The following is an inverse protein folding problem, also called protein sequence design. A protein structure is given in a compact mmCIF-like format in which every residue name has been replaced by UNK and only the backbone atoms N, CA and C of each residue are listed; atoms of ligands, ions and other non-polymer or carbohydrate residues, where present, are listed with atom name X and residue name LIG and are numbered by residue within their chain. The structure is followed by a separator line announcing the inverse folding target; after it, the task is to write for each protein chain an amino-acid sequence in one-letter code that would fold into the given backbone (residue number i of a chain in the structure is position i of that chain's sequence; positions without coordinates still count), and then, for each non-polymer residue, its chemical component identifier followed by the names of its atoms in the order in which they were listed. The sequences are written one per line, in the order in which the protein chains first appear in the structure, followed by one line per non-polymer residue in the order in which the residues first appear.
data_IF_773518846379
#
_entry.id   IF_773518846379
#
_cell.length_a   1.000
_cell.length_b   1.000
_cell.length_c   1.000
_cell.angle_alpha   90.00
_cell.angle_beta   90.00
_cell.angle_gamma   90.00
#
_symmetry.space_group_name_H-M   'P 1'
#
loop_
_entity.id
_entity.type
_entity.pdbx_description
1 polymer ?
#
# COMPACT_ATOMS: atom_id res chain seq x y z
N UNK A 1 -40.06 -87.24 -29.68
CA UNK A 1 -40.12 -86.48 -28.43
C UNK A 1 -39.69 -85.35 -28.65
N UNK A 2 -39.79 -84.05 -28.44
CA UNK A 2 -39.41 -82.89 -28.42
C UNK A 2 -38.61 -82.40 -27.29
N UNK A 3 -37.43 -82.15 -27.26
CA UNK A 3 -36.72 -81.50 -26.27
C UNK A 3 -36.91 -79.99 -26.32
N UNK A 4 -37.34 -79.03 -25.03
CA UNK A 4 -37.50 -77.81 -25.17
C UNK A 4 -36.13 -77.60 -24.48
N UNK A 5 -35.45 -76.78 -25.03
CA UNK A 5 -34.34 -75.39 -24.83
C UNK A 5 -35.02 -74.57 -24.45
N UNK A 6 -34.74 -74.38 -22.83
CA UNK A 6 -34.68 -73.48 -21.76
C UNK A 6 -33.78 -72.23 -22.13
N UNK A 7 -33.80 -70.89 -22.52
CA UNK A 7 -33.13 -69.63 -22.90
C UNK A 7 -33.01 -69.11 -21.37
N UNK A 8 -31.85 -69.28 -21.04
CA UNK A 8 -31.43 -68.26 -19.44
C UNK A 8 -30.90 -67.01 -20.30
N UNK A 9 -31.57 -66.01 -20.16
CA UNK A 9 -31.33 -64.57 -20.28
C UNK A 9 -29.95 -64.32 -19.13
N UNK A 10 -28.57 -64.18 -19.23
CA UNK A 10 -28.01 -63.42 -18.33
C UNK A 10 -28.22 -61.86 -18.56
N UNK A 11 -28.57 -61.31 -17.04
CA UNK A 11 -28.70 -59.64 -16.82
C UNK A 11 -27.69 -59.11 -16.87
N UNK A 12 -26.90 -58.66 -17.74
CA UNK A 12 -25.31 -58.25 -17.06
C UNK A 12 -25.27 -56.91 -16.32
N UNK A 13 -25.15 -56.89 -14.89
CA UNK A 13 -25.34 -55.69 -14.50
C UNK A 13 -24.11 -54.63 -14.70
N UNK A 14 -23.83 -53.71 -15.25
CA UNK A 14 -22.61 -53.09 -15.61
C UNK A 14 -22.72 -51.37 -14.32
N UNK A 15 -21.85 -51.96 -12.84
CA UNK A 15 -21.77 -51.15 -12.07
C UNK A 15 -21.11 -49.92 -13.04
N UNK A 16 -21.49 -49.29 -12.98
CA UNK A 16 -20.55 -47.51 -13.38
C UNK A 16 -20.02 -47.25 -12.30
N UNK A 17 -18.92 -47.13 -12.00
CA UNK A 17 -18.02 -46.20 -11.00
C UNK A 17 -17.85 -44.81 -11.17
N UNK A 18 -18.66 -44.43 -10.91
CA UNK A 18 -18.82 -42.48 -10.77
C UNK A 18 -17.54 -42.74 -9.76
N UNK A 19 -16.31 -42.13 -10.26
CA UNK A 19 -15.02 -41.40 -9.87
C UNK A 19 -16.15 -40.25 -9.69
N UNK A 20 -16.70 -39.85 -8.46
CA UNK A 20 -16.47 -38.59 -7.72
C UNK A 20 -14.69 -37.78 -7.76
N UNK A 21 -14.53 -36.88 -8.91
CA UNK A 21 -13.65 -36.03 -8.37
C UNK A 21 -14.43 -35.02 -7.41
N UNK A 22 -13.11 -34.66 -6.25
CA UNK A 22 -13.14 -33.52 -5.26
C UNK A 22 -13.37 -32.56 -5.89
N UNK A 23 -14.68 -31.72 -5.86
CA UNK A 23 -14.69 -30.57 -6.18
C UNK A 23 -13.91 -29.77 -5.17
N UNK A 24 -12.62 -29.34 -5.60
CA UNK A 24 -12.12 -28.35 -4.94
C UNK A 24 -12.89 -27.08 -4.47
N UNK A 25 -13.36 -26.73 -3.08
CA UNK A 25 -14.12 -25.43 -2.96
C UNK A 25 -13.11 -24.33 -3.32
N UNK A 26 -13.57 -23.87 -4.48
CA UNK A 26 -13.19 -23.03 -4.91
C UNK A 26 -13.69 -21.80 -3.85
N UNK A 27 -12.53 -21.27 -3.22
CA UNK A 27 -12.18 -19.95 -1.97
C UNK A 27 -12.70 -18.53 -2.91
N UNK A 28 -14.37 -18.50 -2.77
CA UNK A 28 -14.67 -16.81 -3.07
C UNK A 28 -14.22 -15.79 -2.92
N UNK A 29 -12.86 -16.14 -1.96
CA UNK A 29 -11.83 -14.97 -1.75
C UNK A 29 -10.08 -15.60 -2.59
N UNK A 30 -10.63 -15.83 -3.43
CA UNK A 30 -9.16 -16.35 -4.00
C UNK A 30 -8.95 -15.49 -5.39
N UNK A 31 -9.87 -14.69 -5.80
CA UNK A 31 -9.57 -13.67 -6.31
C UNK A 31 -9.06 -12.94 -5.75
N UNK A 32 -7.56 -13.18 -5.78
CA UNK A 32 -6.08 -12.03 -5.73
C UNK A 32 -7.10 -10.50 -6.85
N UNK A 33 -7.59 -9.85 -6.49
CA UNK A 33 -8.02 -8.32 -6.78
C UNK A 33 -6.35 -8.10 -7.60
N UNK A 34 -5.68 -8.40 -8.56
CA UNK A 34 -4.46 -7.61 -9.15
C UNK A 34 -4.89 -5.92 -9.10
N UNK A 35 -4.67 -5.14 -7.83
CA UNK A 35 -4.58 -4.23 -7.52
C UNK A 35 -3.94 -3.62 -8.90
N UNK A 36 -4.70 -3.05 -9.92
CA UNK A 36 -4.35 -2.39 -10.88
C UNK A 36 -2.92 -1.29 -10.28
N UNK A 37 -1.87 -1.72 -10.42
CA UNK A 37 -1.17 -0.77 -10.13
C UNK A 37 -1.29 0.83 -11.24
N UNK A 38 -1.68 1.55 -10.61
CA UNK A 38 -2.36 2.93 -10.57
C UNK A 38 -0.55 3.72 -11.36
N UNK A 39 -0.15 3.87 -12.27
CA UNK A 39 0.93 4.02 -12.56
C UNK A 39 1.37 5.86 -12.36
N UNK A 40 2.13 6.30 -11.14
CA UNK A 40 2.03 7.82 -11.20
C UNK A 40 2.66 8.37 -11.94
N UNK A 41 2.79 9.98 -12.26
CA UNK A 41 3.75 10.86 -12.97
C UNK A 41 4.35 11.68 -12.15
N UNK A 42 4.78 11.00 -11.22
CA UNK A 42 6.07 11.64 -10.51
C UNK A 42 6.94 13.03 -11.08
N UNK A 43 7.42 14.03 -10.59
CA UNK A 43 7.99 15.03 -10.80
C UNK A 43 9.41 14.59 -10.14
N UNK A 44 10.43 14.58 -11.37
CA UNK A 44 11.79 13.92 -10.93
C UNK A 44 12.96 15.54 -10.67
N UNK A 45 12.58 16.59 -11.00
CA UNK A 45 13.08 17.76 -10.15
C UNK A 45 12.76 18.15 -8.87
N UNK A 46 13.63 19.21 -8.50
CA UNK A 46 13.39 19.68 -7.08
C UNK A 46 12.26 20.24 -7.55
N UNK A 47 11.16 20.34 -7.59
CA UNK A 47 9.80 21.43 -7.12
C UNK A 47 9.21 21.35 -5.84
N UNK A 48 9.83 21.64 -4.21
CA UNK A 48 9.62 22.29 -2.81
C UNK A 48 9.79 23.38 -3.17
N UNK A 49 9.03 24.14 -2.55
CA UNK A 49 8.31 25.67 -1.87
C UNK A 49 10.15 26.10 -1.46
N UNK A 50 11.02 24.78 -0.59
CA UNK A 50 12.01 25.43 -0.10
C UNK A 50 13.27 24.92 -0.54
N UNK A 51 14.39 25.17 -0.58
CA UNK A 51 15.92 24.52 -0.89
C UNK A 51 15.95 23.01 -0.39
N UNK A 52 16.70 22.80 -1.04
CA UNK A 52 17.02 21.12 -0.03
C UNK A 52 18.11 21.52 0.50
N UNK A 53 18.20 21.07 1.70
CA UNK A 53 19.13 20.97 2.40
C UNK A 53 20.18 20.05 2.29
N UNK A 54 21.58 20.64 2.17
CA UNK A 54 23.24 19.53 1.93
C UNK A 54 22.92 18.79 3.27
N UNK A 55 22.47 18.67 4.49
CA UNK A 55 22.39 17.71 5.68
C UNK A 55 21.55 16.43 5.26
N UNK A 56 20.59 16.17 4.12
CA UNK A 56 19.65 15.30 3.81
C UNK A 56 19.88 14.68 2.17
N UNK A 57 19.60 13.49 2.41
CA UNK A 57 19.39 12.64 0.87
C UNK A 57 17.91 12.81 0.88
N UNK A 58 17.14 13.01 -0.26
CA UNK A 58 16.03 13.19 -0.52
C UNK A 58 16.05 11.76 -2.21
N UNK A 59 14.60 11.00 -1.72
CA UNK A 59 14.54 10.54 -2.91
C UNK A 59 12.60 10.71 -2.93
N UNK A 60 11.86 10.24 -4.43
CA UNK A 60 10.58 9.99 -3.97
C UNK A 60 10.23 9.00 -4.25
N UNK A 61 9.01 8.51 -3.89
CA UNK A 61 8.88 6.76 -3.39
C UNK A 61 7.21 6.79 -3.37
N UNK A 62 6.82 5.78 -3.64
CA UNK A 62 5.67 4.92 -3.74
C UNK A 62 5.40 3.86 -2.96
N UNK A 63 4.06 4.06 -2.11
CA UNK A 63 3.55 2.79 -1.53
C UNK A 63 1.84 2.65 -1.49
N UNK A 64 1.16 1.74 -1.33
CA UNK A 64 0.04 1.58 -1.53
C UNK A 64 -0.97 1.31 0.08
N UNK A 65 -2.15 2.29 0.12
CA UNK A 65 -2.77 1.95 1.31
C UNK A 65 -4.08 0.85 0.84
N UNK A 66 -4.75 -0.13 2.27
CA UNK A 66 -5.11 -1.32 1.89
C UNK A 66 -6.75 -1.37 1.04
N UNK A 67 -6.70 0.19 0.57
CA UNK A 67 -8.12 0.09 -0.85
C UNK A 67 -7.64 0.75 -1.78
N UNK A 68 -5.96 0.11 -2.13
CA UNK A 68 -5.00 -0.33 -2.98
C UNK A 68 -4.90 1.35 -3.94
N UNK A 69 -5.16 2.20 -3.52
CA UNK A 69 -4.75 3.50 -3.80
C UNK A 69 -2.89 3.97 -3.54
N UNK A 70 -2.20 3.96 -4.79
CA UNK A 70 -1.00 4.41 -5.05
C UNK A 70 -0.46 5.74 -3.89
N UNK A 71 -0.05 5.92 -2.98
CA UNK A 71 0.37 7.29 -2.88
C UNK A 71 1.78 7.54 -3.11
N UNK A 72 2.31 9.23 -3.48
CA UNK A 72 3.42 9.80 -3.67
C UNK A 72 4.04 10.13 -2.20
N UNK A 73 4.93 10.08 -2.47
CA UNK A 73 5.70 10.67 -0.73
C UNK A 73 7.23 11.35 -1.71
N UNK A 74 7.73 11.93 -0.07
CA UNK A 74 9.29 12.26 -0.47
C UNK A 74 9.52 11.74 0.80
N UNK A 75 10.68 10.60 0.89
CA UNK A 75 11.79 10.29 2.21
C UNK A 75 13.11 11.27 2.12
N UNK A 76 13.05 11.47 3.40
CA UNK A 76 14.05 12.25 3.67
C UNK A 76 15.33 11.56 4.97
N UNK A 77 16.30 11.55 4.39
CA UNK A 77 17.32 10.83 5.40
C UNK A 77 18.67 11.55 5.62
N UNK A 78 18.96 11.45 6.72
CA UNK A 78 20.44 12.34 7.28
C UNK A 78 21.43 11.48 6.25
N UNK A 79 22.43 12.38 5.72
CA UNK A 79 23.79 11.91 5.10
C UNK A 79 24.48 11.34 5.86
N UNK A 80 24.33 11.47 7.22
CA UNK A 80 25.78 11.09 8.19
C UNK A 80 24.95 9.57 8.84
N UNK A 81 23.58 9.29 8.39
CA UNK A 81 22.88 8.10 9.04
C UNK A 81 23.91 6.99 9.28
N UNK A 82 23.81 6.26 10.44
CA UNK A 82 24.57 4.89 10.86
C UNK A 82 23.21 4.49 11.84
N UNK A 83 23.06 2.95 11.45
CA UNK A 83 22.34 2.20 11.85
C UNK A 83 20.62 2.60 11.66
N UNK A 84 20.03 1.97 12.66
CA UNK A 84 18.70 1.74 12.58
C UNK A 84 17.77 3.71 12.79
N UNK A 85 17.49 4.33 12.12
CA UNK A 85 16.80 5.31 12.55
C UNK A 85 15.17 5.56 13.20
N UNK A 86 14.85 6.30 14.31
CA UNK A 86 13.34 6.44 14.26
C UNK A 86 13.11 7.47 13.32
N UNK A 87 12.18 7.08 12.69
CA UNK A 87 10.85 7.37 11.56
C UNK A 87 9.92 8.11 11.63
N UNK A 88 9.18 9.60 11.17
CA UNK A 88 8.13 9.98 11.20
C UNK A 88 7.37 9.96 9.74
N UNK A 89 6.59 9.62 9.92
CA UNK A 89 5.09 10.27 8.60
C UNK A 89 4.62 11.01 8.99
N UNK A 90 4.53 12.49 7.79
CA UNK A 90 4.07 13.61 8.06
C UNK A 90 3.12 13.65 6.71
N UNK A 91 1.96 14.58 6.83
CA UNK A 91 1.01 14.79 6.21
C UNK A 91 0.25 16.44 6.74
N UNK A 92 -0.07 16.72 4.97
CA UNK A 92 -1.21 17.63 5.78
C UNK A 92 -0.31 19.44 5.29
N UNK A 93 -1.08 20.15 5.67
CA UNK A 93 -2.57 20.76 5.93
C UNK A 93 -3.11 20.38 5.09
N UNK A 94 -4.73 19.90 4.98
CA UNK A 94 -5.30 20.30 3.80
C UNK A 94 -5.30 21.30 2.87
N UNK A 95 -5.84 20.54 1.67
CA UNK A 95 -5.19 21.30 0.24
C UNK A 95 -3.70 21.49 0.01
N UNK A 96 -2.51 21.23 0.76
CA UNK A 96 -1.77 21.61 0.85
C UNK A 96 -0.88 20.20 0.14
N UNK A 97 -0.03 20.09 -0.64
CA UNK A 97 1.01 19.55 -0.69
C UNK A 97 2.21 18.89 -0.28
N UNK A 98 3.00 17.60 -0.75
CA UNK A 98 3.91 17.37 0.17
C UNK A 98 5.45 18.27 -0.11
N UNK A 99 4.69 18.99 -1.44
CA UNK A 99 6.06 19.82 -1.83
C UNK A 99 5.92 21.20 -1.28
N UNK A 100 5.31 21.55 -0.10
CA UNK A 100 5.30 22.48 0.76
C UNK A 100 5.25 22.05 2.28
N UNK A 101 4.46 22.82 2.94
CA UNK A 101 4.56 22.63 4.31
C UNK A 101 5.17 20.87 4.84
N UNK A 102 4.33 19.82 4.68
CA UNK A 102 4.90 18.74 5.59
C UNK A 102 6.60 18.42 4.34
N UNK A 103 6.64 18.65 3.71
CA UNK A 103 7.97 18.47 3.19
C UNK A 103 9.05 19.23 3.76
N UNK A 104 8.81 20.71 4.08
CA UNK A 104 9.50 21.54 4.66
C UNK A 104 9.77 20.97 6.50
N UNK A 105 8.54 20.15 6.87
CA UNK A 105 8.88 19.09 8.12
C UNK A 105 9.45 18.35 8.09
N UNK A 106 9.28 17.54 7.42
CA UNK A 106 9.97 16.52 7.41
C UNK A 106 11.46 16.55 6.75
N UNK A 107 12.02 17.39 6.24
CA UNK A 107 13.24 17.87 5.47
C UNK A 107 13.82 18.50 6.89
N UNK A 108 12.90 19.10 7.61
CA UNK A 108 13.86 20.32 9.18
C UNK A 108 14.31 18.68 10.19
N UNK A 109 13.25 17.98 10.05
CA UNK A 109 13.13 17.00 11.38
C UNK A 109 14.62 15.61 10.58
N UNK A 110 14.54 15.59 9.60
CA UNK A 110 15.84 14.55 8.87
C UNK A 110 16.92 14.98 8.99
N UNK A 111 17.33 16.55 9.23
CA UNK A 111 18.31 17.36 9.90
C UNK A 111 18.29 16.97 11.34
N UNK A 112 17.74 16.64 12.01
CA UNK A 112 17.72 16.17 13.52
C UNK A 112 17.98 14.59 14.06
N UNK A 113 17.94 13.96 12.64
CA UNK A 113 18.36 12.40 12.63
C UNK A 113 17.19 11.63 12.35
N UNK A 114 15.75 11.81 12.20
CA UNK A 114 14.78 10.93 12.17
C UNK A 114 15.06 10.47 10.39
N UNK A 115 14.55 9.43 9.99
CA UNK A 115 14.21 8.96 8.49
C UNK A 115 12.59 9.92 8.74
N UNK A 116 12.55 10.40 7.40
CA UNK A 116 10.88 10.75 7.32
C UNK A 116 10.47 10.73 5.89
N UNK A 117 9.21 10.94 6.05
CA UNK A 117 8.02 10.80 4.87
C UNK A 117 6.82 11.28 4.92
N UNK A 118 7.42 12.39 4.04
CA UNK A 118 6.18 13.40 3.80
C UNK A 118 5.64 13.09 2.72
N UNK A 119 4.27 12.71 2.77
CA UNK A 119 3.13 12.52 1.37
C UNK A 119 1.84 13.06 1.03
N UNK A 120 1.69 13.08 -0.21
CA UNK A 120 0.12 13.55 -0.69
C UNK A 120 -0.41 12.42 0.29
N UNK A 121 -1.62 12.48 0.55
CA UNK A 121 -3.14 11.72 0.91
C UNK A 121 -3.74 11.60 -0.21
N UNK A 122 -4.22 10.47 -0.04
CA UNK A 122 -5.37 9.55 -1.35
C UNK A 122 -5.92 10.71 -1.94
N UNK A 123 -6.46 10.89 -3.22
CA UNK A 123 -7.12 11.91 -4.47
C UNK A 123 -5.91 13.28 -4.06
N UNK A 124 -4.95 13.46 -3.75
CA UNK A 124 -4.49 14.91 -3.54
C UNK A 124 -3.08 15.08 -4.02
N UNK A 125 -2.30 15.78 -4.84
CA UNK A 125 -1.14 16.15 -5.38
C UNK A 125 -0.68 14.76 -6.02
N UNK A 126 0.48 14.07 -6.20
CA UNK A 126 0.82 13.01 -7.46
C UNK A 126 0.52 12.06 -6.65
N UNK A 127 -0.11 11.65 -5.27
CA UNK A 127 -0.76 10.33 -5.24
C UNK A 127 -2.40 10.57 -5.80
N UNK A 128 -2.70 8.94 -5.99
CA UNK A 128 -3.62 8.20 -6.92
C UNK A 128 -4.99 8.69 -6.38
N UNK A 129 -5.93 7.68 -7.26
CA UNK A 129 -7.23 7.94 -6.62
C UNK A 129 -8.11 9.05 -7.23
N UNK A 130 -9.59 8.36 -7.25
CA UNK A 130 -10.76 9.07 -7.64
C UNK A 130 -11.72 9.28 -6.98
N UNK A 131 -12.83 10.23 -6.82
CA UNK A 131 -12.32 11.65 -7.39
C UNK A 131 -11.42 12.38 -7.16
N UNK A 132 -10.58 13.63 -7.46
CA UNK A 132 -9.36 14.33 -6.79
C UNK A 132 -9.67 15.20 -6.15
N UNK A 133 -9.17 15.62 -5.47
CA UNK A 133 -9.81 17.13 -3.97
C UNK A 133 -10.50 16.26 -3.20
N UNK A 134 -10.67 15.38 -2.88
CA UNK A 134 -11.75 14.88 -1.94
C UNK A 134 -11.31 14.62 -0.51
N UNK A 135 -11.84 14.53 0.83
CA UNK A 135 -11.14 14.39 1.83
C UNK A 135 -12.36 13.40 2.58
N UNK A 136 -11.69 11.91 2.98
CA UNK A 136 -11.90 11.32 3.89
C UNK A 136 -11.42 10.73 4.76
N UNK A 137 -12.27 11.23 6.20
CA UNK A 137 -11.14 10.70 7.41
C UNK A 137 -10.55 8.96 7.60
N UNK A 138 -11.65 8.42 7.01
CA UNK A 138 -11.40 7.10 7.07
C UNK A 138 -10.32 7.01 6.22
N UNK A 139 -10.38 7.03 4.64
CA UNK A 139 -9.35 6.94 4.10
C UNK A 139 -7.95 7.89 4.14
N UNK A 140 -7.95 8.83 4.59
CA UNK A 140 -6.60 9.78 5.06
C UNK A 140 -6.00 9.05 6.22
N UNK A 141 -7.09 8.78 7.51
CA UNK A 141 -5.86 8.16 8.34
C UNK A 141 -5.86 6.68 7.96
N UNK A 142 -6.39 5.93 6.92
CA UNK A 142 -5.10 4.50 6.44
C UNK A 142 -4.18 4.81 5.63
N UNK A 143 -4.27 6.35 5.09
CA UNK A 143 -2.84 6.53 4.29
C UNK A 143 -1.80 6.60 5.70
N UNK A 144 -2.16 7.23 6.83
CA UNK A 144 -1.08 7.40 7.64
C UNK A 144 -0.55 5.87 8.26
N UNK A 145 -1.28 4.85 7.95
CA UNK A 145 -1.18 3.49 8.65
C UNK A 145 -0.37 3.14 7.74
N UNK A 146 -0.67 2.96 6.33
CA UNK A 146 0.18 2.38 5.71
C UNK A 146 1.38 3.14 5.49
N UNK A 147 1.15 4.67 5.45
CA UNK A 147 2.79 5.36 5.69
C UNK A 147 3.58 4.59 6.80
N UNK A 148 3.20 4.33 8.08
CA UNK A 148 3.88 3.96 9.35
C UNK A 148 4.15 2.24 8.97
N UNK A 149 3.33 1.51 8.17
CA UNK A 149 3.90 0.42 7.54
C UNK A 149 4.83 0.60 6.29
N UNK A 150 4.77 1.10 6.01
CA UNK A 150 6.15 1.28 4.84
C UNK A 150 7.51 1.96 5.75
N UNK A 151 7.35 2.47 6.37
CA UNK A 151 8.11 2.74 7.21
C UNK A 151 9.07 1.68 8.09
N UNK A 152 7.87 1.08 8.10
CA UNK A 152 8.43 -0.56 9.16
C UNK A 152 9.26 -1.25 8.14
N UNK A 153 8.59 -1.52 7.24
CA UNK A 153 9.55 -2.65 6.16
C UNK A 153 10.83 -2.47 5.84
N UNK A 154 11.41 -0.97 6.02
CA UNK A 154 12.67 -0.23 5.55
C UNK A 154 14.36 -0.72 6.45
N UNK A 155 15.20 -1.38 6.20
CA UNK A 155 15.92 -2.09 7.05
C UNK A 155 16.43 -1.29 7.80
N UNK A 156 16.48 0.29 7.47
CA UNK A 156 17.46 1.36 7.67
C UNK A 156 16.48 2.09 9.22
N UNK A 157 15.34 1.56 9.04
CA UNK A 157 14.60 2.19 10.56
C UNK A 157 14.23 1.57 11.66
N UNK A 158 13.86 1.94 12.91
CA UNK A 158 13.84 1.23 13.98
C UNK A 158 12.19 1.30 14.45
N UNK A 159 11.41 -0.36 14.04
CA UNK A 159 10.00 -0.16 13.71
C UNK A 159 9.44 0.26 15.28
N UNK A 160 10.06 0.52 16.54
CA UNK A 160 9.66 0.36 17.14
C UNK A 160 9.90 2.29 17.98
N UNK A 161 10.11 2.90 16.81
CA UNK A 161 10.74 4.43 16.78
C UNK A 161 9.75 4.87 15.97
N UNK A 162 9.00 4.88 15.62
CA UNK A 162 8.17 5.29 14.02
C UNK A 162 6.73 6.53 14.95
N UNK A 163 6.67 7.14 14.47
CA UNK A 163 5.49 8.48 14.85
C UNK A 163 5.03 9.17 13.75
N UNK A 164 4.12 9.73 13.82
CA UNK A 164 2.89 10.43 13.08
C UNK A 164 3.51 12.18 13.42
N UNK A 165 3.30 12.94 12.31
CA UNK A 165 3.11 14.20 12.78
C UNK A 165 1.71 14.66 11.67
N UNK A 166 0.58 14.97 11.87
CA UNK A 166 -0.57 15.94 11.25
C UNK A 166 -0.20 17.51 11.27
N UNK A 167 -0.37 17.89 10.64
CA UNK A 167 -0.13 19.16 10.49
C UNK A 167 -1.72 20.27 10.29
N UNK A 168 -2.05 20.97 10.68
CA UNK A 168 -3.45 21.51 10.79
C UNK A 168 -4.31 20.58 10.91
N UNK A 169 -5.72 20.41 10.33
CA UNK A 169 -6.77 19.35 9.70
C UNK A 169 -6.24 18.13 9.91
N UNK A 170 -4.92 17.94 9.79
CA UNK A 170 -4.76 16.19 9.83
C UNK A 170 -4.14 15.80 11.23
N UNK A 171 -3.97 16.73 12.03
CA UNK A 171 -3.33 16.59 13.86
C UNK A 171 -5.03 16.04 14.65
N UNK A 172 -6.26 15.87 13.90
CA UNK A 172 -7.62 15.70 14.18
C UNK A 172 -7.63 14.74 13.81
N UNK A 173 -7.00 13.80 12.96
CA UNK A 173 -7.62 12.40 12.57
C UNK A 173 -6.82 10.97 13.00
#
# INVERSE_FOLDING_TARGET
MKANALLIAGLTLVLGLCSAAPLAAQDPHAKTDKFMEEKLNLTQEWDKVFPLSDKVRHSKVTFHNRYGVTLAADLYMPKNASGKLPAIAVSGPFGAVKEQASGLYAQTLAERGFLTLAFDPSFTGESGGQPRYVASPDINTEDFSAAVDYLATRDNVDPERIGILGICGWGGF
#
